data_IF_664745043874
#
_entry.id   IF_664745043874
#
_cell.length_a   1.000
_cell.length_b   1.000
_cell.length_c   1.000
_cell.angle_alpha   90.00
_cell.angle_beta   90.00
_cell.angle_gamma   90.00
#
_symmetry.space_group_name_H-M   'P 1'
#
loop_
_entity.id
_entity.type
_entity.pdbx_description
1 polymer ?
#
# COMPACT_ATOMS: atom_id res chain seq x y z
N UNK A 1 -10.63 -32.59 -7.48
CA UNK A 1 -11.13 -31.46 -8.36
C UNK A 1 -10.71 -30.62 -8.04
N UNK A 2 -11.46 -29.60 -9.46
CA UNK A 2 -10.32 -28.03 -9.32
C UNK A 2 -11.56 -27.06 -8.60
N UNK A 3 -10.10 -26.67 -8.05
CA UNK A 3 -10.55 -25.71 -6.94
C UNK A 3 -11.37 -24.08 -7.57
N UNK A 4 -12.69 -24.34 -7.85
CA UNK A 4 -13.07 -22.64 -8.52
C UNK A 4 -12.47 -21.50 -8.23
N UNK A 5 -11.80 -21.12 -9.20
CA UNK A 5 -11.33 -19.66 -8.84
C UNK A 5 -12.52 -18.51 -9.46
N UNK A 6 -13.45 -18.19 -8.64
CA UNK A 6 -14.47 -17.36 -8.24
C UNK A 6 -13.55 -15.67 -8.50
N UNK A 7 -13.51 -15.24 -9.61
CA UNK A 7 -13.79 -13.15 -9.91
C UNK A 7 -14.72 -12.68 -9.49
N UNK A 8 -14.89 -12.20 -8.55
CA UNK A 8 -15.88 -11.01 -8.32
C UNK A 8 -15.70 -9.34 -8.78
N UNK A 9 -16.27 -9.15 -9.95
CA UNK A 9 -16.73 -8.07 -10.58
C UNK A 9 -17.56 -7.64 -9.32
N UNK A 10 -16.94 -6.64 -8.37
CA UNK A 10 -17.47 -5.61 -7.69
C UNK A 10 -19.00 -4.60 -8.25
N UNK A 11 -19.60 -4.85 -8.22
CA UNK A 11 -21.16 -4.06 -8.94
C UNK A 11 -21.21 -3.33 -7.64
N UNK A 12 -21.52 -2.29 -7.71
CA UNK A 12 -21.73 -0.81 -6.74
C UNK A 12 -22.82 -1.39 -5.32
N UNK A 13 -22.60 -1.54 -4.76
CA UNK A 13 -22.82 -1.32 -3.13
C UNK A 13 -22.43 -2.04 -1.96
N UNK A 14 -21.64 -1.74 -1.29
CA UNK A 14 -21.05 -2.06 0.17
C UNK A 14 -21.47 -4.36 -0.08
N UNK A 15 -21.08 -4.48 -0.85
CA UNK A 15 -20.86 -6.26 -0.63
C UNK A 15 -19.00 -6.25 0.55
N UNK A 16 -19.91 -6.44 1.50
CA UNK A 16 -18.52 -6.99 2.38
C UNK A 16 -18.22 -8.16 2.24
N UNK A 17 -16.63 -8.20 1.65
CA UNK A 17 -16.41 -9.34 1.32
C UNK A 17 -16.54 -10.19 2.42
N UNK A 18 -17.67 -11.35 2.31
CA UNK A 18 -16.80 -12.03 3.38
C UNK A 18 -15.92 -13.37 3.61
N UNK A 19 -14.79 -12.97 3.82
CA UNK A 19 -13.69 -13.68 3.51
C UNK A 19 -13.82 -15.62 3.86
N UNK A 20 -14.77 -15.55 4.44
CA UNK A 20 -15.02 -17.16 5.19
C UNK A 20 -15.91 -17.87 3.48
N UNK A 21 -16.43 -17.30 2.77
CA UNK A 21 -17.03 -17.56 1.32
C UNK A 21 -16.02 -17.52 0.31
N UNK A 22 -14.61 -17.10 0.45
CA UNK A 22 -13.80 -16.87 -0.85
C UNK A 22 -12.63 -17.69 -0.29
N UNK A 23 -11.99 -19.25 -0.94
CA UNK A 23 -10.82 -19.77 -0.88
C UNK A 23 -9.66 -19.34 -1.41
N UNK A 24 -9.91 -18.28 -2.10
CA UNK A 24 -8.67 -17.88 -3.41
C UNK A 24 -9.15 -16.50 -3.54
N UNK A 25 -8.25 -15.12 -3.23
CA UNK A 25 -8.64 -13.87 -4.09
C UNK A 25 -7.14 -13.40 -4.25
N UNK A 26 -7.53 -12.89 -5.75
CA UNK A 26 -6.53 -12.71 -6.66
C UNK A 26 -6.44 -11.04 -6.33
N UNK A 27 -5.50 -10.03 -5.80
CA UNK A 27 -5.84 -8.47 -6.09
C UNK A 27 -4.67 -7.96 -6.30
N UNK A 28 -4.19 -6.87 -6.28
CA UNK A 28 -3.22 -6.28 -6.78
C UNK A 28 -3.30 -5.31 -5.36
N UNK A 29 -2.70 -4.31 -5.05
CA UNK A 29 -2.42 -2.66 -4.21
C UNK A 29 -3.20 -2.53 -3.55
N UNK A 30 -4.64 -2.75 -4.16
CA UNK A 30 -5.93 -2.21 -3.41
C UNK A 30 -6.83 -3.51 -2.58
N UNK A 31 -5.77 -4.81 -2.06
CA UNK A 31 -6.28 -5.07 -0.92
C UNK A 31 -5.07 -4.94 0.37
N UNK A 32 -4.58 -4.09 -0.19
CA UNK A 32 -3.42 -3.27 1.18
C UNK A 32 -4.30 -2.58 2.04
N UNK A 33 -5.45 -2.05 1.59
CA UNK A 33 -6.19 -0.81 2.36
C UNK A 33 -8.05 -1.79 2.62
N UNK A 34 -8.35 -1.40 3.68
CA UNK A 34 -9.85 -1.20 3.79
C UNK A 34 -10.39 -2.62 3.52
N UNK A 35 -10.35 -4.04 3.24
CA UNK A 35 -10.63 -5.39 3.06
C UNK A 35 -10.49 -5.68 5.00
N UNK A 36 -11.46 -5.93 5.34
CA UNK A 36 -11.34 -7.13 6.71
C UNK A 36 -11.58 -8.57 5.99
N UNK A 37 -10.51 -9.14 5.71
CA UNK A 37 -9.99 -10.25 5.49
C UNK A 37 -9.11 -10.99 5.80
N UNK A 38 -9.33 -12.54 6.42
CA UNK A 38 -8.71 -13.24 6.95
C UNK A 38 -7.94 -14.85 6.31
N UNK A 39 -7.07 -14.71 5.56
CA UNK A 39 -6.30 -16.00 5.27
C UNK A 39 -5.54 -16.29 5.97
N UNK A 40 -5.22 -17.80 5.46
CA UNK A 40 -4.54 -18.41 6.11
C UNK A 40 -2.68 -18.69 5.49
N UNK A 41 -2.67 -18.05 4.00
CA UNK A 41 -1.15 -17.94 3.57
C UNK A 41 -1.41 -16.75 2.32
N UNK A 42 -0.31 -15.89 2.27
CA UNK A 42 -0.22 -15.01 0.91
C UNK A 42 0.81 -15.19 0.53
N UNK A 43 1.10 -15.27 -0.89
CA UNK A 43 1.89 -15.11 -1.87
C UNK A 43 2.16 -14.05 -2.74
N UNK A 44 2.78 -13.13 -2.81
CA UNK A 44 3.00 -11.90 -3.16
C UNK A 44 4.07 -11.48 -3.94
N UNK A 45 4.21 -10.66 -4.89
CA UNK A 45 5.22 -9.88 -5.34
C UNK A 45 6.28 -8.96 -4.22
N UNK A 46 7.42 -8.71 -4.50
CA UNK A 46 8.07 -8.15 -4.22
C UNK A 46 7.65 -6.43 -3.91
N UNK A 47 7.52 -5.76 -2.62
CA UNK A 47 7.26 -4.54 -2.47
C UNK A 47 8.21 -3.83 -1.89
N UNK A 48 8.13 -2.41 -1.11
CA UNK A 48 8.62 -2.00 -0.57
C UNK A 48 7.76 -2.59 1.35
N UNK A 49 8.78 -2.24 2.19
CA UNK A 49 8.20 -3.14 3.32
C UNK A 49 6.93 -3.03 4.21
N UNK A 50 6.62 -1.71 4.05
CA UNK A 50 5.49 -1.17 4.78
C UNK A 50 4.22 -1.66 4.00
N UNK A 51 4.56 -1.92 2.68
CA UNK A 51 3.07 -2.50 2.18
C UNK A 51 3.33 -4.18 2.16
N UNK A 52 4.37 -4.76 2.41
CA UNK A 52 4.39 -6.46 2.12
C UNK A 52 3.96 -6.18 4.47
N UNK A 53 4.20 -5.36 4.93
CA UNK A 53 3.48 -5.35 6.42
C UNK A 53 1.88 -5.32 6.54
N UNK A 54 1.18 -4.72 5.61
CA UNK A 54 0.28 -4.48 5.19
C UNK A 54 -0.43 -5.72 4.65
N UNK A 55 0.10 -6.03 3.70
CA UNK A 55 0.19 -7.76 2.99
C UNK A 55 -0.14 -8.86 4.27
N UNK A 56 1.03 -8.68 5.02
CA UNK A 56 0.82 -9.92 5.99
C UNK A 56 0.18 -9.82 7.08
N UNK A 57 -0.38 -8.72 7.34
CA UNK A 57 -1.62 -8.15 8.07
C UNK A 57 -3.17 -8.53 7.79
N UNK A 58 -3.35 -9.00 6.50
CA UNK A 58 -4.41 -9.80 6.04
C UNK A 58 -4.25 -11.56 6.19
N UNK A 59 -3.23 -12.15 6.51
CA UNK A 59 -3.18 -13.49 7.22
C UNK A 59 -3.13 -13.70 8.17
N UNK A 60 -3.98 -14.61 8.80
CA UNK A 60 -4.06 -14.57 10.39
C UNK A 60 -4.69 -14.00 11.19
N UNK A 61 -5.36 -12.53 10.59
CA UNK A 61 -5.85 -11.48 11.22
C UNK A 61 -6.63 -11.52 12.52
N UNK A 62 -7.28 -12.32 12.40
CA UNK A 62 -8.31 -12.68 14.00
C UNK A 62 -7.29 -13.33 14.86
N UNK A 63 -5.81 -14.15 14.49
CA UNK A 63 -5.06 -14.19 15.40
C UNK A 63 -5.48 -15.88 16.19
N UNK A 64 -5.93 -16.97 15.28
CA UNK A 64 -6.66 -18.09 15.61
C UNK A 64 -5.48 -19.31 15.05
N UNK A 65 -4.43 -18.86 14.30
CA UNK A 65 -3.09 -19.47 14.57
C UNK A 65 -2.33 -18.94 15.27
N UNK A 66 -1.21 -19.74 15.17
CA UNK A 66 -0.15 -19.14 16.08
C UNK A 66 0.91 -18.52 14.76
N UNK A 67 1.56 -19.57 13.76
CA UNK A 67 1.99 -18.86 12.88
C UNK A 67 1.25 -19.25 11.55
N UNK A 68 1.17 -17.78 10.35
CA UNK A 68 1.28 -18.32 8.94
C UNK A 68 1.74 -18.14 8.15
N UNK A 69 2.39 -18.97 7.07
CA UNK A 69 3.48 -18.50 6.04
C UNK A 69 2.50 -17.11 4.91
N UNK A 70 3.76 -16.31 4.71
CA UNK A 70 4.00 -15.15 3.90
C UNK A 70 4.84 -15.35 2.77
N UNK A 71 4.68 -15.79 1.97
CA UNK A 71 5.97 -15.78 0.60
C UNK A 71 5.66 -14.88 -0.21
N UNK A 72 7.23 -14.31 -0.37
CA UNK A 72 7.50 -13.15 -1.36
C UNK A 72 8.04 -13.71 -2.11
N UNK A 73 7.47 -13.34 -3.89
CA UNK A 73 8.31 -13.76 -4.99
C UNK A 73 9.94 -12.96 -4.73
N UNK A 74 11.02 -13.10 -5.08
CA UNK A 74 11.80 -12.29 -4.95
C UNK A 74 12.32 -11.89 -6.48
N UNK A 75 11.97 -12.94 -7.15
CA UNK A 75 12.19 -12.38 -9.09
C UNK A 75 11.34 -10.91 -9.11
N UNK A 76 11.76 -9.54 -9.40
CA UNK A 76 11.04 -8.89 -10.08
C UNK A 76 10.99 -8.83 -11.37
N UNK A 77 9.61 -7.77 -12.02
CA UNK A 77 8.89 -7.94 -13.35
C UNK A 77 9.78 -6.46 -13.76
N UNK A 78 10.07 -6.03 -15.15
CA UNK A 78 10.45 -5.30 -15.23
C UNK A 78 9.07 -3.30 -15.26
N UNK A 79 7.93 -4.41 -15.56
CA UNK A 79 6.94 -3.21 -14.76
C UNK A 79 6.64 -2.91 -13.69
N UNK A 80 7.60 -3.93 -12.55
CA UNK A 80 7.27 -3.26 -10.80
C UNK A 80 7.76 -2.22 -10.91
N UNK A 81 9.10 -1.70 -11.51
CA UNK A 81 9.28 -0.09 -11.65
C UNK A 81 8.38 1.00 -12.00
N UNK A 82 7.41 0.93 -12.74
CA UNK A 82 6.13 2.08 -12.53
C UNK A 82 5.85 1.90 -11.45
N UNK A 83 5.94 0.83 -10.72
CA UNK A 83 4.65 0.42 -9.63
C UNK A 83 5.53 1.32 -8.04
N UNK A 84 6.80 1.06 -8.49
CA UNK A 84 7.86 1.10 -6.98
C UNK A 84 9.45 1.89 -8.04
N UNK A 85 9.25 2.67 -7.95
CA UNK A 85 9.85 4.04 -8.69
C UNK A 85 11.77 3.91 -7.34
N UNK A 86 11.45 3.51 -6.40
CA UNK A 86 12.56 3.45 -5.17
C UNK A 86 13.04 2.01 -5.37
N UNK A 87 13.62 1.61 -6.59
CA UNK A 87 14.64 0.19 -6.64
C UNK A 87 15.50 -0.46 -5.28
N UNK A 88 15.87 0.90 -4.76
CA UNK A 88 16.74 0.53 -3.95
C UNK A 88 16.01 0.14 -2.29
N UNK A 89 14.46 0.37 -2.45
CA UNK A 89 13.85 0.00 -0.71
C UNK A 89 13.22 -1.64 -1.40
N UNK A 90 13.27 -1.43 -2.41
CA UNK A 90 12.77 -3.21 -2.89
C UNK A 90 14.11 -3.63 -2.12
N UNK A 91 15.42 -3.69 -3.20
CA UNK A 91 16.49 -4.20 -2.86
C UNK A 91 16.75 -4.47 -1.36
N UNK A 92 16.99 -3.39 -0.41
CA UNK A 92 16.83 -3.57 1.14
C UNK A 92 16.22 -4.14 1.84
N UNK A 93 14.57 -4.46 0.78
CA UNK A 93 13.30 -4.93 1.66
C UNK A 93 13.62 -6.57 1.45
N UNK A 94 14.08 -7.03 0.52
CA UNK A 94 14.68 -8.36 0.11
C UNK A 94 15.85 -8.51 0.92
N UNK A 95 16.69 -8.56 1.17
CA UNK A 95 17.76 -7.96 1.96
C UNK A 95 17.15 -8.00 3.39
N UNK A 96 16.52 -7.64 3.89
CA UNK A 96 15.94 -7.74 5.17
C UNK A 96 14.90 -9.10 5.40
N UNK A 97 14.84 -9.40 4.78
CA UNK A 97 13.59 -10.59 4.82
C UNK A 97 14.41 -11.79 4.36
N UNK A 98 15.26 -11.93 4.06
CA UNK A 98 15.91 -12.87 4.00
C UNK A 98 17.15 -13.14 5.07
N UNK A 99 17.26 -11.68 6.07
CA UNK A 99 18.06 -12.03 6.96
C UNK A 99 17.07 -12.23 8.18
N UNK A 100 16.09 -11.90 8.36
CA UNK A 100 15.19 -12.82 9.51
C UNK A 100 15.00 -14.88 9.10
N UNK A 101 14.94 -14.53 7.83
CA UNK A 101 14.85 -15.94 6.92
C UNK A 101 15.94 -16.60 7.53
N UNK A 102 17.07 -16.58 7.63
CA UNK A 102 18.88 -17.11 7.81
C UNK A 102 18.98 -16.90 9.53
N UNK A 103 18.02 -15.75 10.03
CA UNK A 103 18.30 -16.04 11.94
C UNK A 103 17.38 -16.25 12.36
N UNK A 104 15.73 -16.45 11.99
CA UNK A 104 15.03 -16.50 12.75
C UNK A 104 13.97 -17.62 12.28
N UNK A 105 14.69 -18.46 10.76
CA UNK A 105 13.84 -19.22 10.61
C UNK A 105 12.37 -18.63 9.80
N UNK A 106 12.71 -17.26 9.37
CA UNK A 106 11.32 -16.54 8.59
C UNK A 106 10.33 -15.94 9.61
N UNK A 107 10.28 -16.02 11.17
CA UNK A 107 9.76 -16.04 11.36
C UNK A 107 9.75 -14.24 12.05
N UNK A 108 9.29 -13.62 11.64
CA UNK A 108 8.93 -11.58 12.03
C UNK A 108 8.39 -11.41 13.46
N UNK A 109 9.59 -11.16 13.94
CA UNK A 109 8.76 -10.58 15.17
C UNK A 109 8.65 -8.90 14.97
N UNK A 110 7.63 -8.67 16.03
CA UNK A 110 7.27 -7.58 16.10
C UNK A 110 7.85 -6.52 16.73
N UNK A 111 8.39 -6.72 17.37
CA UNK A 111 9.38 -5.74 18.17
C UNK A 111 11.07 -5.84 17.65
N UNK A 112 11.03 -6.56 16.04
CA UNK A 112 12.46 -6.66 15.83
C UNK A 112 11.95 -5.66 14.51
N UNK A 113 10.59 -5.32 14.47
CA UNK A 113 10.15 -4.58 12.76
C UNK A 113 10.60 -3.38 12.76
N UNK A 114 10.53 -2.40 13.66
CA UNK A 114 11.02 -0.66 13.54
C UNK A 114 12.90 -0.74 13.26
N UNK A 115 13.66 -1.99 13.83
CA UNK A 115 14.60 -2.07 13.13
C UNK A 115 14.96 -2.45 11.37
N UNK A 116 13.67 -3.16 11.04
CA UNK A 116 13.92 -3.76 9.94
C UNK A 116 13.08 -2.31 9.21
N UNK A 117 11.90 -1.23 9.27
CA UNK A 117 11.74 -0.48 8.73
C UNK A 117 13.05 0.73 8.81
N UNK A 118 13.75 1.23 9.60
CA UNK A 118 14.62 1.80 10.00
C UNK A 118 15.78 1.71 8.98
N UNK A 119 16.29 -0.01 8.89
CA UNK A 119 16.90 -0.50 7.53
C UNK A 119 16.56 -0.31 6.54
N UNK A 120 15.60 -0.29 5.95
CA UNK A 120 15.20 0.01 4.42
C UNK A 120 15.05 1.24 4.10
N UNK A 121 14.72 1.90 5.49
CA UNK A 121 14.68 3.37 5.12
C UNK A 121 15.05 4.31 5.69
N UNK A 122 16.54 4.38 5.46
CA UNK A 122 17.91 5.16 6.40
C UNK A 122 17.54 6.84 6.41
N UNK A 123 16.99 6.94 5.05
CA UNK A 123 16.93 8.32 5.48
C UNK A 123 15.88 8.74 3.89
N UNK A 124 15.35 9.83 3.87
CA UNK A 124 13.96 10.26 3.36
C UNK A 124 14.92 10.27 1.57
N UNK A 125 14.64 10.24 0.34
CA UNK A 125 15.10 10.33 -0.62
C UNK A 125 15.27 11.83 -1.20
N UNK A 126 15.87 11.92 -1.92
CA UNK A 126 15.95 13.66 -2.34
C UNK A 126 14.91 14.25 -3.14
N UNK A 127 14.29 13.17 -3.68
CA UNK A 127 12.45 13.20 -4.14
C UNK A 127 11.91 13.79 -3.54
N UNK A 128 11.71 13.03 -2.20
CA UNK A 128 10.34 12.80 -1.21
C UNK A 128 11.17 14.51 -0.44
N UNK A 129 12.53 14.30 -0.21
CA UNK A 129 12.29 15.96 0.48
C UNK A 129 12.36 17.08 0.06
N UNK A 130 12.72 17.09 -1.61
CA UNK A 130 11.92 18.35 -2.38
C UNK A 130 10.65 18.21 -2.36
N UNK A 131 10.00 17.38 -2.47
CA UNK A 131 8.65 17.20 -2.56
C UNK A 131 8.01 17.97 -0.97
N UNK A 132 8.02 17.50 -0.13
CA UNK A 132 8.58 17.94 1.15
C UNK A 132 8.41 19.30 1.22
N UNK A 133 9.85 20.11 1.09
CA UNK A 133 10.26 21.55 1.09
C UNK A 133 8.93 21.92 0.34
N UNK A 134 8.35 21.90 -1.18
CA UNK A 134 8.01 22.57 -1.55
C UNK A 134 6.40 22.75 -1.10
N UNK A 135 5.96 21.69 -1.15
CA UNK A 135 4.69 21.62 -0.17
C UNK A 135 4.63 22.41 0.91
N UNK A 136 5.74 22.40 2.05
CA UNK A 136 5.67 22.98 3.10
C UNK A 136 5.58 24.81 2.60
N UNK A 137 6.70 24.86 1.84
CA UNK A 137 6.54 26.54 0.91
C UNK A 137 5.43 27.10 0.77
N UNK A 138 4.75 26.16 0.22
CA UNK A 138 3.37 26.03 -0.48
C UNK A 138 2.24 26.74 0.53
N UNK A 139 1.98 25.51 1.09
CA UNK A 139 1.45 25.81 2.28
C UNK A 139 1.32 26.78 3.70
N UNK A 140 3.30 26.99 3.66
CA UNK A 140 3.14 28.51 4.50
C UNK A 140 2.55 29.33 3.88
N UNK A 141 3.02 29.32 2.12
CA UNK A 141 2.70 30.86 1.87
C UNK A 141 0.70 31.10 1.72
N UNK A 142 0.17 30.09 1.58
CA UNK A 142 -1.22 30.02 1.29
C UNK A 142 -2.14 30.03 3.10
N UNK A 143 -0.98 29.56 3.91
CA UNK A 143 -1.97 30.39 5.30
C UNK A 143 -1.60 31.84 5.54
N UNK A 144 -0.19 32.06 5.15
CA UNK A 144 -0.07 33.28 5.39
C UNK A 144 -0.45 34.75 4.77
N UNK A 145 -1.10 34.19 3.21
CA UNK A 145 -1.27 35.27 2.31
C UNK A 145 -2.89 34.83 1.79
N UNK A 146 -3.17 33.70 1.69
CA UNK A 146 -4.69 33.03 0.77
C UNK A 146 -5.24 32.82 2.06
N UNK A 147 -5.05 32.56 3.37
CA UNK A 147 -6.66 32.17 4.63
C UNK A 147 -6.45 32.98 4.99
N UNK A 148 -7.40 34.11 4.62
CA UNK A 148 -8.52 35.33 5.72
C UNK A 148 -9.61 34.91 5.59
N UNK A 149 -9.55 34.92 6.94
CA UNK A 149 -11.02 34.54 7.77
C UNK A 149 -12.04 35.57 7.07
N UNK A 150 -13.38 34.65 7.04
CA UNK A 150 -14.36 35.67 6.11
C UNK A 150 -14.12 35.78 4.93
N UNK A 151 -13.05 35.23 3.99
CA UNK A 151 -12.66 35.57 2.78
C UNK A 151 -12.70 34.49 1.76
N UNK A 152 -14.53 33.87 1.05
CA UNK A 152 -14.49 32.67 0.51
C UNK A 152 -13.39 32.91 -0.92
N UNK A 153 -12.84 32.17 -1.34
CA UNK A 153 -12.63 32.25 -3.06
C UNK A 153 -12.37 30.85 -3.42
N UNK A 154 -13.02 30.77 -4.25
CA UNK A 154 -13.21 29.22 -5.23
C UNK A 154 -12.09 29.08 -6.01
N UNK A 155 -11.79 29.77 -6.34
CA UNK A 155 -9.87 29.57 -6.79
C UNK A 155 -8.84 29.19 -5.74
N UNK A 156 -8.55 29.18 -4.94
CA UNK A 156 -7.87 29.13 -3.84
C UNK A 156 -8.35 27.79 -3.21
N UNK A 157 -9.52 28.19 -3.10
CA UNK A 157 -9.65 26.70 -2.79
C UNK A 157 -9.14 25.43 -3.71
N UNK A 158 -9.86 24.92 -5.36
CA UNK A 158 -9.32 24.41 -5.90
C UNK A 158 -7.67 24.50 -6.08
N UNK A 159 -6.94 25.53 -6.03
CA UNK A 159 -5.47 25.60 -6.10
C UNK A 159 -5.40 24.71 -4.55
N UNK A 160 -5.76 25.03 -3.58
CA UNK A 160 -5.20 24.07 -2.32
C UNK A 160 -5.75 22.90 -2.58
N UNK A 161 -6.77 22.50 -3.18
CA UNK A 161 -7.07 20.90 -3.43
C UNK A 161 -6.05 20.47 -4.13
N UNK A 162 -6.28 20.77 -5.62
CA UNK A 162 -4.99 20.32 -6.73
C UNK A 162 -3.58 20.00 -6.27
N UNK A 163 -3.20 20.18 -4.83
CA UNK A 163 -1.79 19.87 -4.04
C UNK A 163 -2.13 18.75 -3.42
N UNK A 164 -3.24 18.25 -3.29
CA UNK A 164 -3.46 16.84 -2.93
C UNK A 164 -4.63 15.71 -3.42
N UNK A 165 -5.50 16.42 -4.63
CA UNK A 165 -5.64 15.87 -5.49
C UNK A 165 -4.77 14.85 -6.54
N UNK A 166 -4.99 13.59 -6.81
CA UNK A 166 -4.91 12.29 -7.61
C UNK A 166 -5.40 12.77 -8.81
N UNK A 167 -5.09 12.01 -10.31
CA UNK A 167 -5.59 12.17 -11.02
C UNK A 167 -7.05 10.94 -10.60
N UNK A 168 -7.86 11.73 -11.74
CA UNK A 168 -9.29 11.43 -11.04
C UNK A 168 -9.46 10.31 -12.65
N UNK A 169 -9.64 9.26 -12.43
CA UNK A 169 -9.97 8.18 -13.53
C UNK A 169 -11.20 7.78 -13.41
N UNK A 170 -11.62 7.51 -14.69
CA UNK A 170 -13.06 6.71 -14.73
C UNK A 170 -12.57 5.64 -15.42
N UNK A 171 -13.00 4.19 -15.24
CA UNK A 171 -12.64 2.89 -16.00
C UNK A 171 -13.93 2.99 -17.37
N UNK A 172 -13.38 2.79 -18.55
CA UNK A 172 -14.09 2.65 -19.85
C UNK A 172 -15.15 1.57 -19.26
N UNK A 173 -14.98 1.02 -18.82
CA UNK A 173 -16.49 -0.18 -18.81
C UNK A 173 -17.60 0.57 -18.01
N UNK A 174 -17.48 1.90 -17.28
CA UNK A 174 -18.22 2.37 -16.22
C UNK A 174 -18.71 3.34 -17.37
N UNK A 175 -17.96 4.23 -18.28
CA UNK A 175 -18.39 5.39 -18.99
C UNK A 175 -19.95 5.80 -19.11
N UNK A 176 -20.45 3.97 -20.24
CA UNK A 176 -21.83 4.49 -19.92
C UNK A 176 -22.89 4.42 -18.94
N UNK A 177 -22.35 4.23 -17.68
CA UNK A 177 -23.13 4.06 -16.41
C UNK A 177 -23.19 5.61 -16.21
N UNK A 178 -22.42 6.59 -16.35
CA UNK A 178 -22.49 8.19 -16.18
C UNK A 178 -22.48 9.14 -16.86
#
# INVERSE_FOLDING_TARGET
QAAGISIYKTRKKEAKLKSDEINLLVGTQAIEVSLDIDYDVIYTESAPLDALIQRFGRVNRKRRKSICPCYVFKEQNEKDRFIYKDQDVITRTIQILQNIEKKNNGIIKEYEMQNAIDFVYPDWSEESKNEFYNTKKYLTYAINNDLKPLEYSQQREDDYYKQFDGIKVLPISLVEEY
#
